data_IF_530957796546
#
_entry.id   IF_530957796546
#
_cell.length_a   1.000
_cell.length_b   1.000
_cell.length_c   1.000
_cell.angle_alpha   90.00
_cell.angle_beta   90.00
_cell.angle_gamma   90.00
#
_symmetry.space_group_name_H-M   'P 1'
#
loop_
_entity.id
_entity.type
_entity.pdbx_description
1 polymer ?
#
# COMPACT_ATOMS: atom_id res chain seq x y z
N UNK A 1 43.97 -13.87 11.53
CA UNK A 1 44.20 -13.12 12.60
C UNK A 1 45.51 -12.49 12.21
N UNK A 2 45.75 -11.74 11.02
CA UNK A 2 46.76 -11.14 10.23
C UNK A 2 46.24 -9.67 9.84
N UNK A 3 45.26 -9.36 9.15
CA UNK A 3 44.83 -8.14 8.48
C UNK A 3 44.12 -7.13 9.22
N UNK A 4 44.25 -7.26 10.88
CA UNK A 4 43.40 -6.26 11.25
C UNK A 4 44.21 -5.43 12.16
N UNK A 5 45.87 -5.64 11.76
CA UNK A 5 46.90 -4.96 12.40
C UNK A 5 47.11 -3.80 11.54
N UNK A 6 47.26 -3.40 10.43
CA UNK A 6 47.94 -2.58 9.56
C UNK A 6 46.78 -1.26 9.42
N UNK A 7 45.60 -1.55 10.01
CA UNK A 7 44.41 -0.41 9.95
C UNK A 7 44.64 0.78 10.73
N UNK A 8 45.59 0.13 12.11
CA UNK A 8 45.77 1.46 12.99
C UNK A 8 46.92 2.36 13.12
N UNK A 9 48.02 2.10 12.13
CA UNK A 9 49.02 2.67 12.08
C UNK A 9 49.65 3.89 10.98
N UNK A 10 48.27 4.28 10.12
CA UNK A 10 47.65 4.88 9.48
C UNK A 10 47.29 6.61 9.73
N UNK A 11 46.24 6.55 10.80
CA UNK A 11 45.64 7.58 11.65
C UNK A 11 46.28 8.50 12.22
N UNK A 12 47.72 7.97 13.08
CA UNK A 12 48.46 8.92 13.96
C UNK A 12 49.82 9.64 13.68
N UNK A 13 49.44 10.12 12.04
CA UNK A 13 50.53 10.48 11.25
C UNK A 13 49.78 12.01 10.72
N UNK A 14 48.84 12.82 11.11
CA UNK A 14 48.33 14.25 10.40
C UNK A 14 48.06 14.74 11.61
N UNK A 15 48.50 14.51 13.11
CA UNK A 15 48.74 15.58 13.95
C UNK A 15 49.72 16.52 14.55
N UNK A 16 51.11 16.60 13.55
CA UNK A 16 52.00 17.40 14.47
C UNK A 16 52.62 17.94 13.09
N UNK A 17 51.83 18.79 12.87
CA UNK A 17 52.03 20.18 12.06
C UNK A 17 51.51 21.45 12.26
N UNK A 18 51.24 21.87 13.79
CA UNK A 18 50.81 23.30 13.39
C UNK A 18 51.41 23.70 14.66
N UNK A 19 52.14 24.01 15.20
CA UNK A 19 52.76 25.24 16.27
C UNK A 19 53.82 25.24 16.19
N UNK A 20 54.66 26.84 15.65
CA UNK A 20 55.65 27.65 15.86
C UNK A 20 55.47 28.79 14.79
N UNK A 21 55.36 30.16 15.44
CA UNK A 21 55.33 31.39 15.15
C UNK A 21 54.84 32.52 15.65
N UNK A 22 55.39 32.81 17.02
CA UNK A 22 55.27 34.10 17.42
C UNK A 22 56.64 34.59 16.94
N UNK A 23 56.14 36.39 15.86
CA UNK A 23 57.19 36.79 16.03
C UNK A 23 56.69 38.34 15.65
N UNK A 24 56.98 39.21 16.63
CA UNK A 24 56.29 40.41 16.58
C UNK A 24 57.37 41.39 15.94
N UNK A 25 56.14 42.38 15.34
CA UNK A 25 56.84 43.76 14.75
C UNK A 25 55.62 44.85 14.84
N UNK A 26 56.08 45.97 15.05
CA UNK A 26 55.13 46.90 15.00
C UNK A 26 54.27 47.68 13.74
N UNK A 27 53.31 48.59 14.36
CA UNK A 27 52.52 48.76 13.44
C UNK A 27 52.74 49.75 12.52
N UNK A 28 52.12 49.62 11.33
CA UNK A 28 52.15 50.04 9.80
C UNK A 28 50.28 50.72 9.35
N UNK A 29 50.28 51.44 8.83
CA UNK A 29 49.00 52.38 8.88
C UNK A 29 47.86 51.76 8.17
N UNK A 30 46.69 52.16 8.16
CA UNK A 30 45.14 51.60 7.79
C UNK A 30 45.28 52.00 6.46
N UNK A 31 45.35 51.20 5.62
CA UNK A 31 44.35 51.30 4.75
C UNK A 31 43.19 50.99 4.71
N UNK A 32 41.77 52.02 4.28
CA UNK A 32 40.88 51.61 4.17
C UNK A 32 40.55 50.66 2.97
N UNK A 33 40.00 49.26 3.18
CA UNK A 33 39.44 48.15 2.13
C UNK A 33 37.87 49.43 1.55
N UNK A 34 37.82 48.82 0.34
CA UNK A 34 36.31 49.47 -0.30
C UNK A 34 35.18 48.44 0.89
N UNK A 35 34.19 49.24 1.13
CA UNK A 35 33.07 48.89 1.62
C UNK A 35 32.36 47.69 0.51
N UNK A 36 32.15 46.57 1.02
CA UNK A 36 31.26 44.97 0.18
C UNK A 36 30.17 45.87 -0.61
N UNK A 37 29.99 46.05 -1.84
CA UNK A 37 28.81 45.97 -2.26
C UNK A 37 27.58 45.52 -1.71
N UNK A 38 26.31 45.76 -1.85
CA UNK A 38 25.28 45.04 -0.95
C UNK A 38 24.64 43.99 -1.99
N UNK A 39 25.06 42.85 -1.27
CA UNK A 39 24.61 41.50 -2.34
C UNK A 39 23.12 42.08 -2.57
N UNK A 40 22.80 41.31 -3.86
CA UNK A 40 21.41 41.48 -4.67
C UNK A 40 20.59 40.35 -4.28
N UNK A 41 19.89 40.66 -2.98
CA UNK A 41 18.79 39.83 -2.80
C UNK A 41 18.35 39.03 -3.84
N UNK A 42 17.94 37.87 -4.03
CA UNK A 42 18.32 36.79 -4.63
C UNK A 42 16.09 36.96 -4.73
N UNK A 43 15.62 37.29 -5.24
CA UNK A 43 13.96 37.78 -5.54
C UNK A 43 13.76 36.41 -5.31
N UNK A 44 13.06 35.72 -4.24
CA UNK A 44 12.80 34.22 -4.85
C UNK A 44 11.61 34.69 -5.66
N UNK A 45 11.85 33.46 -6.34
CA UNK A 45 10.56 33.25 -7.80
C UNK A 45 8.84 32.71 -7.06
N UNK A 46 8.48 34.20 -6.94
CA UNK A 46 7.02 33.70 -6.73
C UNK A 46 6.92 31.87 -7.20
N UNK A 47 5.98 30.81 -6.10
CA UNK A 47 5.76 30.13 -6.53
C UNK A 47 5.20 29.58 -7.30
N UNK A 48 5.28 28.96 -8.49
CA UNK A 48 4.87 29.15 -9.53
C UNK A 48 2.93 28.43 -9.57
N UNK A 49 2.44 28.85 -10.45
CA UNK A 49 0.80 28.82 -10.39
C UNK A 49 0.40 27.33 -10.44
N UNK A 50 -0.16 26.67 -9.93
CA UNK A 50 -0.35 25.17 -9.58
C UNK A 50 -1.88 25.24 -10.53
N UNK A 51 -1.78 24.68 -11.63
CA UNK A 51 -2.57 24.86 -12.66
C UNK A 51 -3.22 23.40 -13.47
N UNK A 52 -4.38 23.17 -13.66
CA UNK A 52 -4.55 21.71 -14.14
C UNK A 52 -3.33 21.16 -15.49
N UNK A 53 -3.15 20.41 -15.49
CA UNK A 53 -1.95 20.00 -16.54
C UNK A 53 -3.16 19.47 -17.59
N UNK A 54 -2.03 19.64 -18.46
CA UNK A 54 -2.67 18.66 -20.52
C UNK A 54 -1.73 17.15 -20.52
N UNK A 55 -3.00 16.29 -20.80
CA UNK A 55 -2.70 15.22 -20.64
C UNK A 55 -1.22 15.14 -22.13
N UNK A 56 -0.34 14.15 -21.72
CA UNK A 56 0.60 13.77 -22.49
C UNK A 56 0.59 13.31 -23.80
N UNK A 57 -0.66 12.69 -24.34
CA UNK A 57 -0.82 12.19 -25.53
C UNK A 57 -0.64 10.64 -25.62
N UNK A 58 0.17 10.30 -24.44
CA UNK A 58 1.12 8.56 -24.66
C UNK A 58 -0.16 7.62 -23.83
N UNK A 59 -0.50 6.57 -24.29
CA UNK A 59 -1.08 5.85 -23.03
C UNK A 59 -0.79 5.45 -21.87
N UNK A 60 -1.59 5.09 -20.73
CA UNK A 60 -1.11 4.84 -19.49
C UNK A 60 -1.55 3.38 -19.33
N UNK A 61 -0.82 2.97 -19.05
CA UNK A 61 -1.14 1.63 -18.59
C UNK A 61 -1.39 1.43 -17.45
N UNK A 62 -2.26 0.63 -16.51
CA UNK A 62 -3.03 0.54 -15.09
C UNK A 62 -3.32 -0.63 -14.65
N UNK A 63 -2.51 -1.50 -13.78
CA UNK A 63 -2.47 -2.40 -13.83
C UNK A 63 -3.39 -2.51 -12.08
N UNK A 64 -4.33 -3.79 -12.20
CA UNK A 64 -5.03 -3.60 -11.17
C UNK A 64 -6.28 -5.35 -10.93
N UNK A 65 -6.68 -5.22 -9.65
CA UNK A 65 -7.44 -6.25 -9.17
C UNK A 65 -8.96 -6.02 -9.45
N UNK A 66 -9.57 -7.06 -10.27
CA UNK A 66 -11.28 -7.32 -10.28
C UNK A 66 -11.77 -7.51 -9.19
N UNK A 67 -11.65 -6.44 -8.37
CA UNK A 67 -12.69 -6.64 -6.78
C UNK A 67 -12.51 -5.19 -6.31
N UNK A 68 -13.04 -4.51 -5.52
CA UNK A 68 -13.05 -3.25 -4.66
C UNK A 68 -12.17 -2.73 -5.06
N UNK A 69 -11.07 -3.19 -4.80
CA UNK A 69 -9.35 -2.32 -4.90
C UNK A 69 -9.57 -1.70 -6.48
N UNK A 70 -9.77 -2.54 -7.65
CA UNK A 70 -9.34 -1.63 -8.74
C UNK A 70 -10.85 -0.86 -9.08
N UNK A 71 -12.14 -1.25 -8.47
CA UNK A 71 -12.92 -0.36 -8.85
C UNK A 71 -13.32 0.66 -9.51
N UNK A 72 -12.70 1.66 -8.63
CA UNK A 72 -12.31 3.38 -8.89
C UNK A 72 -12.05 3.67 -10.36
N UNK A 73 -10.41 2.77 -10.42
CA UNK A 73 -10.16 3.02 -11.93
C UNK A 73 -11.04 2.54 -13.56
N UNK A 74 -11.64 1.28 -12.93
CA UNK A 74 -12.62 0.43 -13.93
C UNK A 74 -13.91 1.88 -14.34
N UNK A 75 -14.71 2.29 -13.03
CA UNK A 75 -15.43 3.22 -12.93
C UNK A 75 -15.03 4.40 -13.89
N UNK A 76 -13.79 5.22 -13.81
CA UNK A 76 -13.47 6.14 -14.04
C UNK A 76 -13.32 6.17 -15.87
N UNK A 77 -12.93 4.34 -16.23
CA UNK A 77 -12.87 4.29 -17.82
C UNK A 77 -14.27 4.06 -17.90
N UNK A 78 -15.18 3.56 -17.48
CA UNK A 78 -17.09 3.16 -17.86
C UNK A 78 -16.87 4.31 -17.82
N UNK A 79 -17.15 5.50 -16.89
CA UNK A 79 -17.70 6.82 -17.58
C UNK A 79 -17.02 7.58 -18.03
N UNK A 80 -16.04 7.44 -18.54
CA UNK A 80 -15.18 8.14 -19.43
C UNK A 80 -14.63 9.16 -18.84
N UNK A 81 -14.13 9.46 -17.37
CA UNK A 81 -13.63 10.42 -17.25
C UNK A 81 -12.47 10.95 -17.73
N UNK A 82 -11.67 9.15 -17.91
CA UNK A 82 -9.93 9.78 -18.41
C UNK A 82 -10.31 10.30 -19.83
N UNK A 83 -10.88 10.06 -20.68
CA UNK A 83 -11.33 10.58 -21.77
C UNK A 83 -11.66 11.92 -21.95
N UNK A 84 -12.51 12.40 -20.43
CA UNK A 84 -13.15 14.10 -20.72
C UNK A 84 -11.55 14.90 -20.10
N UNK A 85 -10.53 14.11 -19.86
CA UNK A 85 -9.10 14.79 -19.39
C UNK A 85 -8.08 14.53 -20.28
N UNK A 86 -8.60 13.67 -21.58
CA UNK A 86 -7.79 13.50 -22.46
C UNK A 86 -6.29 12.49 -22.50
N UNK A 87 -6.94 11.83 -21.17
CA UNK A 87 -5.65 10.53 -21.23
C UNK A 87 -6.36 9.09 -22.06
N UNK A 88 -5.21 8.74 -22.55
CA UNK A 88 -5.65 7.02 -23.35
C UNK A 88 -4.92 6.20 -22.22
N UNK A 89 -5.99 5.18 -21.59
CA UNK A 89 -5.96 4.76 -20.30
C UNK A 89 -6.34 2.92 -21.08
N UNK A 90 -5.23 2.03 -20.83
CA UNK A 90 -5.35 0.50 -20.34
C UNK A 90 -5.42 0.27 -19.08
N UNK A 91 -6.53 -0.59 -18.67
CA UNK A 91 -6.48 -1.75 -17.41
C UNK A 91 -6.37 -2.86 -18.03
N UNK A 92 -5.33 -3.36 -16.92
CA UNK A 92 -4.61 -4.60 -17.06
C UNK A 92 -4.95 -4.82 -16.17
N UNK A 93 -5.81 -6.26 -16.06
CA UNK A 93 -6.52 -7.03 -14.75
C UNK A 93 -6.19 -8.16 -14.34
N UNK A 94 -5.38 -8.54 -12.83
CA UNK A 94 -4.32 -9.14 -12.69
C UNK A 94 -5.47 -10.43 -11.29
N UNK A 95 -6.82 -10.38 -11.81
CA UNK A 95 -7.53 -11.12 -10.81
C UNK A 95 -8.01 -10.46 -9.16
N UNK A 96 -7.62 -10.98 -8.01
CA UNK A 96 -7.33 -11.24 -6.89
C UNK A 96 -5.89 -10.89 -6.53
N UNK A 97 -4.73 -11.40 -7.22
CA UNK A 97 -3.37 -11.45 -7.16
C UNK A 97 -2.47 -10.39 -7.15
N UNK A 98 -2.67 -9.98 -6.14
CA UNK A 98 -1.63 -8.74 -6.02
C UNK A 98 0.04 -8.66 -6.48
N UNK A 99 0.52 -9.68 -5.81
CA UNK A 99 1.93 -9.70 -6.21
C UNK A 99 2.09 -9.78 -7.77
N UNK A 100 1.38 -10.51 -8.63
CA UNK A 100 1.00 -10.59 -10.36
C UNK A 100 1.00 -9.36 -10.90
N UNK A 101 0.52 -8.16 -9.93
CA UNK A 101 0.67 -6.67 -10.35
C UNK A 101 2.14 -6.25 -10.08
N UNK A 102 2.79 -6.52 -9.01
CA UNK A 102 3.84 -5.79 -8.95
C UNK A 102 4.99 -6.58 -9.59
N UNK A 103 4.61 -8.22 -10.22
CA UNK A 103 5.54 -8.40 -11.09
C UNK A 103 5.69 -8.01 -12.42
N UNK A 104 4.47 -7.26 -13.13
CA UNK A 104 3.92 -6.06 -14.44
C UNK A 104 4.45 -5.04 -14.46
N UNK A 105 4.50 -4.70 -13.04
CA UNK A 105 5.05 -3.43 -12.83
C UNK A 105 6.63 -3.57 -12.93
N UNK A 106 7.21 -4.49 -12.59
CA UNK A 106 8.48 -4.77 -12.49
C UNK A 106 9.01 -5.06 -13.92
N UNK A 107 8.30 -5.91 -14.59
CA UNK A 107 8.03 -5.98 -16.05
C UNK A 107 7.98 -4.70 -17.45
N UNK A 108 7.88 -3.09 -16.38
CA UNK A 108 7.91 -2.41 -17.31
C UNK A 108 6.34 -2.68 -18.34
N UNK A 109 5.24 -3.49 -17.92
CA UNK A 109 4.39 -3.73 -18.81
C UNK A 109 3.30 -2.73 -18.38
N UNK A 110 3.27 -2.22 -16.72
CA UNK A 110 2.44 -1.28 -16.42
C UNK A 110 3.04 0.09 -15.81
N UNK A 111 2.67 1.17 -16.14
CA UNK A 111 2.74 2.62 -15.58
C UNK A 111 2.60 2.61 -14.01
N UNK A 112 1.26 2.68 -13.72
CA UNK A 112 0.69 2.76 -12.43
C UNK A 112 -0.14 1.37 -11.93
N UNK A 113 -0.21 1.38 -11.08
CA UNK A 113 -0.69 -0.06 -10.39
C UNK A 113 -1.51 1.04 -9.36
N UNK A 114 -2.81 0.08 -9.03
CA UNK A 114 -3.81 0.29 -7.77
C UNK A 114 -4.05 -1.60 -7.29
N UNK A 115 -3.34 -1.71 -6.31
CA UNK A 115 -3.34 -3.13 -5.29
C UNK A 115 -2.86 -2.66 -4.10
N UNK A 116 -3.64 -3.89 -3.59
CA UNK A 116 -3.57 -4.23 -1.95
C UNK A 116 -2.04 -4.18 -1.23
N UNK A 117 -1.96 -4.77 -0.03
CA UNK A 117 -0.96 -4.89 0.98
C UNK A 117 0.50 -5.43 0.23
N UNK A 118 0.48 -6.27 -0.87
CA UNK A 118 1.52 -7.05 -1.90
C UNK A 118 2.46 -5.62 -2.31
N UNK A 119 1.78 -4.75 -1.83
CA UNK A 119 2.14 -2.71 -2.68
C UNK A 119 3.76 -2.74 -1.70
N UNK A 120 3.56 -3.40 -0.55
CA UNK A 120 4.56 -3.12 0.32
C UNK A 120 6.42 -3.63 -0.41
N UNK A 121 5.83 -4.62 -1.14
CA UNK A 121 6.96 -5.46 -1.76
C UNK A 121 7.60 -4.53 -3.08
N UNK A 122 6.78 -4.24 -3.79
CA UNK A 122 7.15 -3.58 -4.85
C UNK A 122 7.66 -2.08 -4.37
N UNK A 123 7.27 -1.41 -3.05
CA UNK A 123 7.59 -0.01 -3.11
C UNK A 123 8.75 -0.25 -1.87
N UNK A 124 9.11 -1.46 -1.47
CA UNK A 124 10.29 -1.79 -0.86
C UNK A 124 11.56 -1.86 -1.35
N UNK A 125 11.74 -2.11 -3.19
CA UNK A 125 12.53 -1.74 -3.86
C UNK A 125 13.04 -0.80 -3.99
N UNK A 126 12.71 0.34 -3.88
CA UNK A 126 12.91 2.04 -4.02
C UNK A 126 12.47 2.47 -5.66
N UNK A 127 11.89 1.54 -6.28
CA UNK A 127 11.86 1.62 -7.67
C UNK A 127 10.41 2.36 -8.31
N UNK A 128 9.54 2.63 -7.26
CA UNK A 128 8.06 3.43 -7.32
C UNK A 128 7.89 4.15 -6.03
N UNK A 129 6.78 5.07 -6.64
CA UNK A 129 6.36 5.96 -5.92
C UNK A 129 4.90 5.95 -5.31
N UNK A 130 4.82 5.61 -3.62
CA UNK A 130 3.11 5.95 -3.94
C UNK A 130 2.14 7.15 -3.62
N UNK A 131 1.20 7.51 -4.39
CA UNK A 131 0.85 8.44 -5.20
C UNK A 131 -0.19 8.50 -4.35
N UNK A 132 -1.22 7.83 -3.76
CA UNK A 132 -2.99 7.70 -3.48
C UNK A 132 -3.58 6.26 -2.40
N UNK A 133 -4.03 6.52 -1.60
CA UNK A 133 -4.65 5.60 -0.61
C UNK A 133 -5.76 5.48 -1.66
N UNK A 134 -6.04 3.91 -1.81
CA UNK A 134 -7.20 3.54 -2.56
C UNK A 134 -8.19 3.54 -1.61
N UNK A 135 -8.58 1.83 -1.50
CA UNK A 135 -9.58 1.46 -0.84
C UNK A 135 -9.31 1.45 0.73
N UNK A 136 -10.09 1.83 1.18
CA UNK A 136 -10.26 1.47 3.14
C UNK A 136 -11.32 0.00 3.20
N UNK A 137 -10.53 -0.53 3.45
CA UNK A 137 -11.07 -1.71 4.44
C UNK A 137 -11.83 -1.97 5.46
N UNK A 138 -12.93 -1.84 6.21
CA UNK A 138 -13.44 -2.14 7.67
C UNK A 138 -13.33 -2.99 7.88
N UNK A 139 -14.28 -4.23 7.69
CA UNK A 139 -13.59 -5.71 7.80
C UNK A 139 -13.93 -6.13 6.55
N UNK A 140 -13.79 -7.59 7.15
CA UNK A 140 -14.11 -8.84 6.07
C UNK A 140 -12.87 -10.05 5.62
N UNK A 141 -11.76 -9.43 6.10
CA UNK A 141 -10.25 -10.31 6.05
C UNK A 141 -10.84 -10.71 7.34
N UNK A 142 -10.97 -12.15 6.85
CA UNK A 142 -11.23 -13.64 8.52
C UNK A 142 -10.67 -14.37 8.19
N UNK A 143 -10.31 -14.98 9.37
CA UNK A 143 -10.05 -16.47 9.24
C UNK A 143 -11.05 -17.29 9.73
N UNK A 144 -11.41 -18.24 9.18
CA UNK A 144 -12.23 -19.57 9.61
C UNK A 144 -11.67 -20.72 9.74
N UNK A 145 -12.24 -21.21 10.64
CA UNK A 145 -12.57 -23.18 11.59
C UNK A 145 -13.41 -23.65 10.82
N UNK A 146 -13.21 -25.26 10.90
CA UNK A 146 -14.41 -26.34 11.14
C UNK A 146 -15.26 -25.88 12.28
N UNK A 147 -16.34 -26.00 12.15
CA UNK A 147 -17.66 -26.01 13.11
C UNK A 147 -17.21 -27.46 14.31
N UNK A 148 -16.49 -27.92 13.80
CA UNK A 148 -16.05 -29.02 15.37
C UNK A 148 -15.25 -29.29 15.81
N UNK A 149 -13.91 -28.09 15.21
CA UNK A 149 -11.90 -28.03 15.31
C UNK A 149 -12.69 -27.35 16.90
N UNK A 150 -11.09 -27.40 17.77
CA UNK A 150 -11.08 -27.74 19.22
C UNK A 150 -11.00 -26.00 19.46
N UNK A 151 -10.32 -24.68 18.20
CA UNK A 151 -10.53 -23.86 17.79
C UNK A 151 -11.54 -23.06 17.98
N UNK A 152 -12.78 -23.63 17.23
CA UNK A 152 -14.21 -23.19 17.91
C UNK A 152 -14.73 -23.45 18.85
N UNK A 153 -14.07 -24.69 19.34
CA UNK A 153 -14.59 -25.28 20.36
C UNK A 153 -14.15 -24.17 21.98
N UNK A 154 -13.18 -23.24 21.99
CA UNK A 154 -13.05 -22.51 22.90
C UNK A 154 -13.84 -21.05 23.37
N UNK A 155 -14.53 -21.04 22.30
CA UNK A 155 -15.99 -19.93 22.13
C UNK A 155 -14.68 -18.37 22.13
N UNK A 156 -15.89 -17.19 21.84
CA UNK A 156 -14.86 -16.09 21.67
C UNK A 156 -14.67 -15.32 22.83
N UNK A 157 -13.53 -14.83 22.73
CA UNK A 157 -13.10 -13.66 23.38
C UNK A 157 -13.99 -12.13 23.71
N UNK A 158 -12.80 -11.60 24.68
CA UNK A 158 -13.85 -10.36 24.80
C UNK A 158 -13.60 -9.09 23.24
N UNK A 159 -12.84 -9.76 22.50
CA UNK A 159 -12.60 -8.81 20.86
C UNK A 159 -12.84 -9.75 20.04
N UNK A 160 -14.10 -10.92 20.44
CA UNK A 160 -14.65 -11.96 19.56
C UNK A 160 -13.71 -12.63 18.75
N UNK A 161 -12.45 -13.26 18.98
CA UNK A 161 -11.92 -13.93 18.52
C UNK A 161 -11.74 -15.19 18.96
N UNK A 162 -11.52 -16.16 18.34
CA UNK A 162 -11.30 -17.68 18.86
C UNK A 162 -10.17 -18.52 19.09
N UNK A 163 -9.84 -19.34 20.12
CA UNK A 163 -8.46 -20.04 20.13
C UNK A 163 -7.80 -19.87 21.43
N UNK A 164 -6.82 -20.62 21.40
CA UNK A 164 -6.22 -20.34 22.62
C UNK A 164 -4.61 -20.77 22.36
N UNK A 165 -3.76 -20.59 23.46
CA UNK A 165 -2.14 -20.94 22.99
C UNK A 165 -1.97 -22.92 22.96
N UNK A 166 -3.09 -23.50 23.37
CA UNK A 166 -2.93 -24.89 23.42
C UNK A 166 -3.79 -25.41 22.12
N UNK A 167 -4.81 -24.53 21.49
CA UNK A 167 -5.33 -24.98 20.16
C UNK A 167 -5.23 -24.42 19.12
N UNK A 168 -4.10 -23.56 18.87
CA UNK A 168 -3.29 -22.95 18.20
C UNK A 168 -1.93 -23.10 17.76
N UNK A 169 -1.44 -24.11 18.77
CA UNK A 169 -0.16 -24.67 18.86
C UNK A 169 0.22 -25.73 17.62
N UNK A 170 1.25 -25.39 16.67
CA UNK A 170 1.85 -25.89 15.43
C UNK A 170 0.17 -26.46 14.14
N UNK A 171 -0.36 -25.33 14.26
CA UNK A 171 -1.27 -25.15 13.31
C UNK A 171 -0.72 -24.95 11.97
N UNK A 172 -1.72 -25.68 10.89
CA UNK A 172 -1.28 -24.88 9.46
C UNK A 172 -2.62 -24.15 8.87
N UNK A 173 -2.60 -22.98 8.44
CA UNK A 173 -3.30 -21.73 7.54
C UNK A 173 -3.60 -21.80 6.51
N UNK A 174 -4.40 -22.06 5.39
CA UNK A 174 -4.26 -21.74 4.21
C UNK A 174 -4.57 -20.52 3.75
N UNK A 175 -4.15 -19.98 2.70
CA UNK A 175 -4.39 -18.70 2.13
C UNK A 175 -3.47 -18.04 1.51
N UNK A 176 -3.44 -16.80 0.36
CA UNK A 176 -2.42 -16.86 -0.27
C UNK A 176 -1.04 -15.89 0.42
N UNK A 177 0.32 -16.18 -0.22
CA UNK A 177 1.44 -15.34 0.66
C UNK A 177 1.32 -13.59 -0.01
N UNK A 178 1.86 -12.94 0.82
CA UNK A 178 2.18 -11.89 0.58
C UNK A 178 1.21 -10.83 -0.07
N UNK A 179 -0.29 -11.48 0.69
CA UNK A 179 -1.25 -10.80 0.89
C UNK A 179 -1.49 -10.35 2.02
N UNK A 180 -3.00 -9.66 2.05
CA UNK A 180 -3.77 -9.06 3.36
C UNK A 180 -3.86 -10.66 4.30
N UNK A 181 -4.28 -11.75 4.10
CA UNK A 181 -4.82 -12.79 4.04
C UNK A 181 -3.81 -13.27 4.63
N UNK A 182 -2.00 -13.26 4.29
CA UNK A 182 -1.19 -13.95 4.97
C UNK A 182 -0.77 -12.78 6.42
N UNK A 183 -1.27 -11.67 6.01
CA UNK A 183 -0.81 -10.59 7.26
C UNK A 183 -1.83 -11.15 8.24
N UNK A 184 -3.06 -11.15 8.38
CA UNK A 184 -4.40 -11.43 9.51
C UNK A 184 -4.04 -12.72 9.37
N UNK A 185 -3.38 -13.62 9.39
CA UNK A 185 -2.98 -15.03 9.73
C UNK A 185 -1.59 -14.48 10.81
N UNK A 186 -0.91 -14.01 9.93
CA UNK A 186 0.41 -13.69 11.04
C UNK A 186 -0.29 -12.74 12.56
N UNK A 187 -1.20 -11.74 12.10
CA UNK A 187 -1.53 -11.07 13.49
C UNK A 187 -2.31 -11.97 14.06
N UNK A 188 -3.61 -12.78 13.95
CA UNK A 188 -4.29 -13.70 14.67
C UNK A 188 -2.81 -14.57 15.10
N UNK A 189 -2.26 -14.89 14.70
CA UNK A 189 -1.19 -15.64 15.91
C UNK A 189 -0.75 -14.98 16.70
N UNK A 190 0.13 -13.83 16.51
CA UNK A 190 0.31 -12.60 17.88
C UNK A 190 -0.76 -12.47 18.76
N UNK A 191 -1.74 -12.35 18.45
CA UNK A 191 -2.42 -11.75 19.23
C UNK A 191 -3.12 -12.96 20.53
N UNK A 192 -2.31 -14.16 20.32
CA UNK A 192 -2.62 -15.42 20.66
C UNK A 192 -0.92 -15.73 21.19
N UNK A 193 0.00 -15.01 21.29
CA UNK A 193 1.28 -15.12 21.91
C UNK A 193 2.53 -15.70 21.11
N UNK A 194 2.05 -16.39 20.10
CA UNK A 194 2.44 -16.69 18.89
C UNK A 194 3.39 -15.90 17.69
N UNK A 195 4.01 -16.61 17.16
CA UNK A 195 5.55 -15.89 15.98
C UNK A 195 5.02 -16.57 14.50
N UNK A 196 5.51 -15.62 13.55
CA UNK A 196 5.39 -15.97 12.46
C UNK A 196 5.95 -17.13 12.15
N UNK A 197 6.47 -17.69 12.76
CA UNK A 197 7.54 -19.20 12.76
C UNK A 197 7.12 -20.13 13.30
N UNK A 198 6.05 -20.08 14.52
CA UNK A 198 5.26 -20.96 15.66
C UNK A 198 4.23 -21.71 14.66
N UNK A 199 4.13 -21.64 13.66
CA UNK A 199 2.89 -22.15 12.56
C UNK A 199 2.92 -22.22 11.15
N UNK A 200 2.39 -23.15 10.17
CA UNK A 200 2.57 -23.11 8.88
C UNK A 200 1.66 -22.13 8.36
N UNK A 201 2.26 -21.36 7.48
CA UNK A 201 1.19 -20.73 6.30
C UNK A 201 1.72 -21.60 4.65
N UNK A 202 0.25 -21.94 4.08
CA UNK A 202 -0.02 -23.01 2.75
C UNK A 202 0.29 -21.91 2.12
N UNK A 203 0.91 -22.04 1.05
CA UNK A 203 0.41 -20.71 0.02
C UNK A 203 -0.29 -21.03 -0.95
N UNK A 204 -2.00 -20.69 -1.21
CA UNK A 204 -2.87 -21.25 -2.17
C UNK A 204 -3.27 -19.88 -2.40
N UNK A 205 -3.71 -19.91 -3.58
CA UNK A 205 -5.07 -18.77 -3.64
C UNK A 205 -6.13 -18.95 -3.63
N UNK A 206 -6.94 -17.37 -3.30
CA UNK A 206 -8.12 -17.85 -2.36
C UNK A 206 -8.95 -18.98 -3.20
N UNK A 207 -9.19 -19.38 -3.84
CA UNK A 207 -10.30 -20.28 -4.95
C UNK A 207 -9.69 -22.10 -4.47
N UNK A 208 -8.11 -21.51 -4.25
CA UNK A 208 -7.50 -23.10 -4.15
C UNK A 208 -7.41 -23.66 -2.87
N UNK A 209 -7.20 -22.53 -1.81
CA UNK A 209 -7.61 -22.37 -0.50
C UNK A 209 -8.65 -22.90 -0.08
N UNK A 210 -9.57 -22.30 -0.28
CA UNK A 210 -11.14 -22.56 0.01
C UNK A 210 -11.42 -24.57 -0.41
N UNK A 211 -11.14 -24.83 -1.38
CA UNK A 211 -11.05 -26.33 -1.77
C UNK A 211 -10.20 -27.18 -1.20
N UNK A 212 -8.97 -26.89 -0.61
CA UNK A 212 -7.76 -27.88 -0.08
C UNK A 212 -8.99 -27.42 1.31
N UNK A 213 -9.36 -26.80 1.74
CA UNK A 213 -9.66 -26.39 3.27
C UNK A 213 -11.09 -27.36 3.02
N UNK A 214 -11.94 -27.03 2.27
CA UNK A 214 -12.70 -27.92 2.28
C UNK A 214 -12.94 -29.24 1.74
N UNK A 215 -12.01 -29.72 1.57
CA UNK A 215 -11.05 -31.62 1.78
C UNK A 215 -10.89 -32.06 2.90
N UNK A 216 -10.28 -31.07 4.01
CA UNK A 216 -9.60 -31.39 5.68
C UNK A 216 -8.29 -31.00 5.16
N UNK A 217 -7.73 -29.85 4.52
CA UNK A 217 -6.48 -29.66 4.01
C UNK A 217 -6.33 -28.22 5.35
N UNK A 218 -5.38 -28.33 6.08
CA UNK A 218 -5.43 -27.12 6.90
C UNK A 218 -6.25 -26.87 8.26
N UNK A 219 -6.02 -26.47 9.13
CA UNK A 219 -6.13 -26.16 10.57
C UNK A 219 -7.44 -24.76 10.16
N UNK A 220 -6.85 -23.79 9.51
CA UNK A 220 -7.48 -22.60 9.48
C UNK A 220 -7.51 -22.01 8.21
N UNK A 221 -8.46 -21.52 7.59
CA UNK A 221 -8.13 -20.65 6.06
C UNK A 221 -8.20 -19.04 6.39
N UNK A 222 -6.81 -18.13 6.25
CA UNK A 222 -7.02 -16.85 5.96
C UNK A 222 -8.09 -15.86 4.45
N UNK A 223 -8.60 -15.69 4.35
CA UNK A 223 -9.37 -14.83 2.88
C UNK A 223 -10.03 -14.12 3.39
N UNK A 224 -10.62 -13.48 2.13
CA UNK A 224 -11.36 -12.39 2.03
C UNK A 224 -12.69 -12.47 2.33
N UNK A 225 -13.48 -11.32 2.25
CA UNK A 225 -14.72 -11.47 2.37
C UNK A 225 -15.79 -12.40 1.71
N UNK A 226 -15.08 -12.33 0.15
CA UNK A 226 -16.17 -13.05 -0.89
C UNK A 226 -15.97 -14.30 -0.50
N UNK A 227 -14.71 -14.98 -0.28
CA UNK A 227 -14.75 -16.51 -0.17
C UNK A 227 -15.07 -16.75 1.40
N UNK A 228 -15.01 -15.37 2.37
CA UNK A 228 -15.70 -15.77 3.64
C UNK A 228 -16.98 -16.21 3.83
N UNK A 229 -17.60 -15.67 2.56
CA UNK A 229 -19.56 -15.88 2.89
C UNK A 229 -19.40 -16.96 2.04
N UNK A 230 -18.73 -17.73 1.20
CA UNK A 230 -19.23 -18.82 0.72
C UNK A 230 -18.57 -19.98 1.70
N UNK A 231 -17.50 -19.62 2.78
CA UNK A 231 -17.11 -20.62 3.26
C UNK A 231 -18.49 -20.71 4.72
N UNK A 232 -19.07 -19.51 4.84
CA UNK A 232 -20.00 -19.33 6.13
C UNK A 232 -21.24 -19.81 5.75
N UNK A 233 -21.74 -19.89 4.33
CA UNK A 233 -22.44 -20.28 3.92
C UNK A 233 -23.26 -22.32 3.40
N UNK A 234 -21.68 -22.31 3.69
CA UNK A 234 -21.02 -24.38 3.66
C UNK A 234 -20.65 -24.60 5.17
N UNK A 235 -20.91 -23.54 6.15
CA UNK A 235 -21.12 -23.93 7.82
C UNK A 235 -20.38 -23.75 8.12
N UNK A 236 -19.19 -23.53 7.67
CA UNK A 236 -17.72 -22.72 8.57
C UNK A 236 -18.24 -21.85 9.17
N UNK A 237 -17.05 -21.79 10.40
CA UNK A 237 -17.29 -20.15 11.17
C UNK A 237 -16.02 -19.23 11.67
N UNK A 238 -16.21 -18.11 11.08
CA UNK A 238 -15.11 -16.85 11.62
C UNK A 238 -14.73 -16.70 12.97
N UNK A 239 -13.80 -17.00 12.77
CA UNK A 239 -13.00 -17.32 14.36
C UNK A 239 -12.18 -15.89 14.70
N UNK A 240 -12.19 -15.34 13.46
CA UNK A 240 -11.17 -13.95 13.84
C UNK A 240 -11.50 -13.13 12.40
N UNK A 241 -11.66 -11.92 12.60
CA UNK A 241 -11.21 -10.67 11.61
C UNK A 241 -10.12 -9.58 12.16
N UNK A 242 -9.73 -9.04 10.74
CA UNK A 242 -8.49 -8.52 11.21
C UNK A 242 -8.44 -7.39 11.93
N UNK A 243 -9.72 -6.77 11.89
CA UNK A 243 -10.15 -5.36 12.51
C UNK A 243 -11.26 -5.52 14.02
N UNK A 244 -10.38 -7.14 14.71
CA UNK A 244 -11.30 -7.50 16.34
C UNK A 244 -9.84 -7.53 16.83
N UNK A 245 -8.67 -7.85 15.90
CA UNK A 245 -7.33 -8.25 16.40
C UNK A 245 -5.85 -6.86 16.44
N UNK A 246 -6.24 -6.51 15.15
CA UNK A 246 -5.13 -5.28 14.76
C UNK A 246 -5.64 -4.18 14.84
N UNK A 247 -4.69 -3.24 14.93
CA UNK A 247 -5.05 -1.57 15.38
C UNK A 247 -5.02 -0.36 14.08
N UNK A 248 -4.47 -1.13 13.13
CA UNK A 248 -4.61 -0.37 12.01
C UNK A 248 -5.22 -0.73 11.01
N UNK A 249 -6.55 0.16 10.25
CA UNK A 249 -7.21 -0.93 9.37
C UNK A 249 -6.15 -0.51 7.89
N UNK A 250 -6.60 -1.90 7.01
CA UNK A 250 -5.95 -2.04 5.62
C UNK A 250 -6.67 -1.12 4.59
N UNK A 251 -5.59 -0.08 3.86
CA UNK A 251 -5.90 0.56 3.21
C UNK A 251 -4.96 0.37 1.47
N UNK A 252 -5.51 0.43 0.29
CA UNK A 252 -4.85 -0.57 -0.75
C UNK A 252 -4.19 0.88 -0.78
N UNK A 253 -3.07 0.38 -2.09
CA UNK A 253 -2.15 1.51 -2.39
C UNK A 253 -2.34 1.55 -3.90
N UNK A 254 -2.30 3.04 -4.24
CA UNK A 254 -2.28 4.03 -5.37
C UNK A 254 -0.90 3.90 -5.74
N UNK A 255 0.08 3.66 -6.96
CA UNK A 255 1.50 3.96 -6.73
C UNK A 255 2.06 3.67 -8.39
N UNK A 256 2.96 4.44 -8.91
CA UNK A 256 3.54 4.52 -10.43
C UNK A 256 4.83 4.21 -10.64
N UNK A 257 5.41 4.27 -11.57
CA UNK A 257 7.30 3.98 -12.05
C UNK A 257 7.59 5.19 -11.76
N UNK A 258 9.14 5.25 -11.24
CA UNK A 258 9.36 6.43 -10.94
C UNK A 258 9.82 7.47 -12.17
N UNK A 259 9.99 6.65 -13.25
CA UNK A 259 10.70 7.73 -14.40
C UNK A 259 8.70 8.12 -14.78
N UNK A 260 8.09 7.61 -14.59
CA UNK A 260 6.89 7.81 -15.04
C UNK A 260 6.48 9.69 -14.07
N UNK A 261 7.12 9.82 -13.24
CA UNK A 261 7.00 11.27 -12.55
C UNK A 261 7.74 11.78 -13.27
N UNK A 262 9.31 11.53 -13.61
CA UNK A 262 9.91 12.66 -14.39
C UNK A 262 9.48 12.84 -15.77
N UNK A 263 9.00 11.83 -16.34
CA UNK A 263 8.63 12.12 -17.84
C UNK A 263 6.97 12.53 -17.78
N UNK A 264 6.18 12.50 -17.29
CA UNK A 264 4.56 12.39 -17.37
C UNK A 264 3.89 12.75 -15.66
N UNK A 265 4.31 13.66 -15.36
CA UNK A 265 3.92 14.33 -13.66
C UNK A 265 2.42 14.53 -13.89
N UNK A 266 1.84 15.25 -15.15
CA UNK A 266 1.18 15.68 -15.36
C UNK A 266 0.01 14.68 -15.85
N UNK A 267 0.01 13.48 -16.60
CA UNK A 267 -0.75 12.31 -16.50
C UNK A 267 -0.90 11.50 -15.26
N UNK A 268 -0.05 11.55 -14.57
CA UNK A 268 -0.77 11.02 -12.85
C UNK A 268 -1.22 12.01 -12.12
N UNK A 269 -1.10 13.63 -12.36
CA UNK A 269 -2.21 14.13 -11.81
C UNK A 269 -3.04 14.28 -12.44
N UNK A 270 -3.51 14.04 -13.57
CA UNK A 270 -4.91 13.56 -14.22
C UNK A 270 -5.36 12.46 -14.09
N UNK A 271 -4.88 11.07 -13.76
CA UNK A 271 -5.40 10.11 -13.22
C UNK A 271 -5.89 9.46 -12.03
N UNK A 272 -5.42 10.74 -11.08
CA UNK A 272 -5.54 10.77 -9.61
C UNK A 272 -6.65 11.18 -9.53
N UNK A 273 -7.33 12.44 -10.37
CA UNK A 273 -8.33 13.10 -10.45
C UNK A 273 -9.35 12.73 -11.02
N UNK A 274 -9.15 11.43 -11.87
CA UNK A 274 -9.98 11.13 -12.43
C UNK A 274 -10.84 9.95 -11.13
N UNK A 275 -9.72 8.62 -10.95
CA UNK A 275 -9.70 8.51 -9.56
C UNK A 275 -10.20 8.86 -8.63
N UNK A 276 -10.08 9.61 -8.08
CA UNK A 276 -10.85 10.24 -7.02
C UNK A 276 -12.39 10.87 -7.18
N UNK A 277 -12.49 11.16 -8.47
CA UNK A 277 -13.85 11.77 -8.76
C UNK A 277 -15.00 10.40 -8.69
N UNK A 278 -14.13 9.60 -9.12
CA UNK A 278 -14.47 8.11 -9.37
C UNK A 278 -15.28 7.58 -7.87
N UNK A 279 -13.89 7.41 -7.00
CA UNK A 279 -14.55 7.14 -5.48
C UNK A 279 -15.37 7.96 -4.72
N UNK A 280 -15.60 9.28 -4.93
CA UNK A 280 -16.68 9.89 -4.57
C UNK A 280 -18.44 9.53 -5.46
N UNK A 281 -18.10 9.36 -6.85
CA UNK A 281 -19.67 8.82 -7.12
C UNK A 281 -20.23 7.67 -6.82
N UNK A 282 -18.92 6.41 -6.87
CA UNK A 282 -19.39 5.44 -5.83
C UNK A 282 -19.55 5.61 -4.40
N UNK A 283 -19.40 6.44 -4.05
CA UNK A 283 -19.58 6.39 -1.96
C UNK A 283 -20.90 7.69 -2.15
N UNK A 284 -21.46 8.49 -3.08
CA UNK A 284 -22.33 8.81 -2.71
C UNK A 284 -23.92 8.11 -4.10
N UNK A 285 -23.67 6.89 -4.36
CA UNK A 285 -24.66 6.20 -4.80
C UNK A 285 -24.29 4.22 -4.49
N UNK A 286 -24.78 3.76 -3.80
CA UNK A 286 -24.49 2.47 -3.31
C UNK A 286 -25.23 1.52 -4.13
N UNK A 287 -26.42 1.77 -4.92
CA UNK A 287 -27.00 1.18 -5.89
C UNK A 287 -26.20 0.95 -6.83
N UNK A 288 -25.85 1.92 -7.33
CA UNK A 288 -25.03 2.47 -8.74
C UNK A 288 -23.40 1.49 -8.92
N UNK A 289 -22.96 1.80 -7.20
CA UNK A 289 -21.86 0.90 -6.60
C UNK A 289 -21.70 -0.37 -7.16
N UNK A 290 -22.85 -1.03 -6.42
CA UNK A 290 -23.29 -2.43 -6.62
C UNK A 290 -23.53 -2.95 -8.04
N UNK A 291 -24.40 -2.19 -8.28
CA UNK A 291 -24.72 -2.61 -9.93
C UNK A 291 -23.14 -2.79 -11.08
N UNK A 292 -22.68 -1.59 -10.83
CA UNK A 292 -21.59 -1.43 -11.57
C UNK A 292 -20.39 -2.87 -10.97
N UNK A 293 -19.67 -2.82 -9.89
CA UNK A 293 -18.94 -4.08 -9.64
C UNK A 293 -19.56 -5.08 -10.21
N UNK A 294 -20.78 -5.19 -10.00
CA UNK A 294 -21.00 -6.87 -10.13
C UNK A 294 -21.09 -7.07 -11.48
N UNK A 295 -21.17 -5.85 -12.57
CA UNK A 295 -21.67 -6.32 -13.77
C UNK A 295 -19.89 -6.65 -14.49
N UNK A 296 -19.47 -6.17 -13.74
CA UNK A 296 -17.77 -5.57 -14.49
C UNK A 296 -16.91 -7.14 -13.64
N UNK A 297 -17.56 -7.29 -12.45
CA UNK A 297 -16.82 -9.00 -11.60
C UNK A 297 -17.55 -10.37 -13.15
N UNK A 298 -18.40 -9.70 -13.38
CA UNK A 298 -19.03 -11.33 -14.09
C UNK A 298 -18.10 -11.31 -15.58
N UNK A 299 -18.37 -9.79 -16.09
CA UNK A 299 -17.46 -9.60 -16.92
C UNK A 299 -16.08 -10.12 -16.55
N UNK A 300 -15.32 -10.17 -15.72
CA UNK A 300 -14.40 -10.90 -15.75
C UNK A 300 -13.94 -11.88 -14.97
N UNK A 301 -15.05 -13.00 -15.54
CA UNK A 301 -15.12 -14.14 -15.14
C UNK A 301 -15.25 -14.53 -13.85
N UNK A 302 -15.90 -13.61 -12.85
CA UNK A 302 -16.06 -14.12 -11.24
C UNK A 302 -17.15 -14.10 -10.69
N UNK A 303 -17.51 -15.43 -10.45
CA UNK A 303 -18.83 -16.49 -9.95
C UNK A 303 -19.50 -15.54 -8.91
N UNK A 304 -19.56 -14.07 -9.05
CA UNK A 304 -19.83 -13.27 -7.58
C UNK A 304 -21.79 -12.78 -7.87
N UNK A 305 -22.58 -13.22 -7.05
CA UNK A 305 -24.02 -12.89 -6.76
C UNK A 305 -23.77 -11.41 -6.56
N UNK A 306 -25.21 -10.84 -6.79
CA UNK A 306 -25.25 -9.40 -6.65
C UNK A 306 -25.01 -9.17 -4.58
N UNK A 307 -25.63 -10.32 -4.23
CA UNK A 307 -25.51 -10.69 -2.50
C UNK A 307 -24.42 -10.27 -1.90
N UNK A 308 -23.09 -11.16 -2.81
CA UNK A 308 -21.68 -10.85 -2.74
C UNK A 308 -21.04 -9.40 -3.15
N UNK A 309 -21.67 -8.89 -3.73
CA UNK A 309 -21.01 -7.55 -4.22
C UNK A 309 -21.87 -6.62 -2.71
N UNK A 310 -23.33 -6.50 -2.28
CA UNK A 310 -23.69 -5.82 -1.67
C UNK A 310 -23.18 -5.92 0.01
N UNK A 311 -22.66 -7.04 0.26
CA UNK A 311 -21.72 -7.70 1.32
C UNK A 311 -20.40 -6.86 1.04
N UNK A 312 -19.76 -7.12 0.28
CA UNK A 312 -18.35 -6.43 -0.07
C UNK A 312 -18.13 -4.90 0.44
N UNK A 313 -19.81 -4.32 -0.51
CA UNK A 313 -19.81 -2.79 -0.73
C UNK A 313 -19.59 -2.44 0.79
N UNK A 314 -20.46 -3.15 1.91
CA UNK A 314 -20.89 -3.04 2.82
C UNK A 314 -19.45 -2.86 3.58
N UNK A 315 -18.76 -3.51 3.70
CA UNK A 315 -17.61 -3.85 4.53
C UNK A 315 -16.08 -2.75 3.80
N UNK A 316 -16.03 -1.87 2.79
CA UNK A 316 -15.28 -1.45 1.61
C UNK A 316 -15.62 -0.07 1.98
N UNK A 317 -14.91 1.14 2.11
CA UNK A 317 -14.70 2.61 1.14
C UNK A 317 -14.03 2.66 0.93
N UNK A 318 -14.26 4.09 0.29
CA UNK A 318 -12.86 4.67 -0.61
C UNK A 318 -12.62 6.23 -0.16
N UNK A 319 -11.63 6.43 -0.24
CA UNK A 319 -10.86 7.84 -0.10
C UNK A 319 -12.06 9.16 -1.11
N UNK A 320 -11.50 10.12 -0.43
CA UNK A 320 -12.23 11.22 -1.75
C UNK A 320 -11.20 12.46 -1.70
N UNK A 321 -11.44 13.84 -2.53
CA UNK A 321 -10.60 14.18 -2.10
C UNK A 321 -10.49 15.47 -1.15
N UNK A 322 -11.42 15.07 -0.48
CA UNK A 322 -11.75 15.80 1.07
C UNK A 322 -11.04 15.12 2.03
N UNK A 323 -10.82 14.06 1.98
CA UNK A 323 -10.46 12.27 3.18
C UNK A 323 -8.92 12.07 2.73
N UNK A 324 -8.59 12.00 1.68
CA UNK A 324 -7.42 11.11 1.41
C UNK A 324 -6.16 12.40 2.04
N UNK A 325 -5.35 11.75 2.22
CA UNK A 325 -4.16 12.41 3.44
C UNK A 325 -4.89 13.88 4.36
N UNK A 326 -5.97 13.06 4.88
CA UNK A 326 -6.27 14.03 5.81
C UNK A 326 -6.99 13.04 7.20
N UNK A 327 -7.14 14.23 8.43
CA UNK A 327 -7.25 13.68 9.45
C UNK A 327 -6.67 12.39 9.69
N UNK A 328 -7.24 11.43 10.13
CA UNK A 328 -6.67 10.06 10.92
C UNK A 328 -5.97 9.40 10.00
N UNK A 329 -6.04 9.29 8.34
CA UNK A 329 -5.19 8.37 7.82
C UNK A 329 -4.41 9.79 6.77
N UNK A 330 -3.28 9.42 7.37
CA UNK A 330 -2.17 10.12 6.59
C UNK A 330 -1.77 9.33 5.45
N UNK A 331 -1.45 9.99 4.21
CA UNK A 331 -1.03 9.17 2.91
C UNK A 331 0.24 8.27 3.58
N UNK A 332 -0.14 7.03 2.55
CA UNK A 332 0.49 5.54 3.27
C UNK A 332 0.35 5.23 4.32
N UNK A 333 -0.20 5.78 5.35
CA UNK A 333 -0.49 5.03 7.00
C UNK A 333 0.27 3.49 7.04
N UNK A 334 -0.73 2.99 6.20
CA UNK A 334 -0.73 1.83 6.00
C UNK A 334 0.07 1.34 5.71
N UNK A 335 0.64 1.35 4.60
CA UNK A 335 2.07 0.98 4.21
C UNK A 335 3.32 1.20 5.27
N UNK A 336 3.34 1.81 5.99
CA UNK A 336 4.39 2.02 6.49
C UNK A 336 4.01 1.19 7.90
N UNK A 337 3.17 1.02 8.24
CA UNK A 337 2.70 -0.02 8.81
C UNK A 337 2.88 -1.16 8.62
N UNK A 338 2.56 -1.81 7.32
CA UNK A 338 3.12 -2.87 7.19
C UNK A 338 4.16 -3.12 6.87
N UNK A 339 5.08 -2.18 6.11
CA UNK A 339 6.57 -2.67 6.32
C UNK A 339 7.06 -2.79 7.36
N UNK A 340 6.48 -2.06 8.46
CA UNK A 340 7.61 -2.25 9.85
C UNK A 340 6.40 -3.66 10.74
N UNK A 341 5.22 -4.26 10.13
CA UNK A 341 4.55 -5.23 10.74
C UNK A 341 5.64 -6.55 9.61
N UNK A 342 5.56 -6.33 8.70
CA UNK A 342 6.19 -7.77 7.75
C UNK A 342 7.82 -7.48 8.38
N UNK A 343 8.58 -6.24 8.26
CA UNK A 343 9.96 -6.50 8.88
C UNK A 343 9.96 -7.34 10.50
N UNK A 344 9.24 -6.78 11.22
CA UNK A 344 9.06 -7.64 13.25
C UNK A 344 9.02 -8.91 12.82
N UNK A 345 8.58 -9.59 11.33
CA UNK A 345 7.92 -10.98 10.97
C UNK A 345 8.77 -11.44 10.22
N UNK A 346 10.03 -11.02 9.89
CA UNK A 346 11.18 -11.52 8.89
C UNK A 346 10.79 -11.69 7.46
N UNK A 347 9.51 -10.96 7.11
CA UNK A 347 9.30 -10.93 5.84
C UNK A 347 9.63 -10.22 4.78
N UNK A 348 10.30 -9.06 5.08
CA UNK A 348 11.20 -7.99 4.35
C UNK A 348 12.30 -7.49 5.36
N UNK A 349 13.36 -6.87 4.58
CA UNK A 349 14.52 -6.29 5.31
C UNK A 349 14.45 -4.68 5.97
N UNK A 350 15.17 -4.13 6.66
CA UNK A 350 14.81 -3.23 7.02
C UNK A 350 15.24 -1.65 5.85
N UNK A 351 15.84 -2.36 4.74
CA UNK A 351 16.45 -1.15 3.48
C UNK A 351 14.65 -1.37 3.04
N UNK A 352 14.37 -2.49 2.77
CA UNK A 352 13.22 -2.14 1.95
C UNK A 352 12.12 -1.37 3.24
N UNK A 353 11.56 -1.43 4.21
CA UNK A 353 11.42 -0.36 5.18
C UNK A 353 11.18 0.73 4.98
N UNK A 354 12.61 1.38 4.86
CA UNK A 354 13.44 2.92 4.51
C UNK A 354 12.94 3.04 3.05
N UNK A 355 12.74 2.51 2.05
CA UNK A 355 12.51 2.60 1.18
C UNK A 355 10.98 2.76 0.73
N UNK A 356 10.23 1.97 1.38
CA UNK A 356 8.32 2.29 1.79
C UNK A 356 8.40 3.66 2.17
N UNK A 357 8.73 4.12 2.80
CA UNK A 357 9.35 5.11 3.57
C UNK A 357 9.37 6.45 3.12
N UNK A 358 9.98 6.20 2.10
CA UNK A 358 10.40 7.11 1.39
C UNK A 358 9.72 7.48 0.03
N UNK A 359 9.55 6.41 -0.59
CA UNK A 359 8.42 6.11 -1.65
C UNK A 359 7.15 7.37 -1.56
N UNK A 360 6.59 7.62 -0.04
CA UNK A 360 5.31 8.13 -0.07
C UNK A 360 5.58 9.73 -0.48
N UNK A 361 4.99 9.92 -1.77
CA UNK A 361 4.80 11.59 -1.77
C UNK A 361 3.14 11.96 -1.74
N UNK A 362 3.19 12.99 -1.69
CA UNK A 362 1.65 13.39 -1.29
C UNK A 362 1.87 15.03 -2.33
N UNK A 363 2.58 15.16 -2.89
CA UNK A 363 2.97 16.30 -4.02
C UNK A 363 1.80 16.39 -4.91
N UNK A 364 1.46 15.08 -5.67
CA UNK A 364 0.57 15.01 -6.57
C UNK A 364 -0.82 14.98 -6.54
N UNK A 365 -1.03 14.70 -5.47
CA UNK A 365 -2.61 14.95 -4.34
C UNK A 365 -2.90 16.05 -4.11
N UNK A 366 -1.87 16.67 -3.81
CA UNK A 366 -1.63 18.32 -2.95
C UNK A 366 -2.14 18.98 -4.67
N UNK A 367 -1.23 18.68 -5.20
CA UNK A 367 -1.44 19.31 -7.17
C UNK A 367 -2.74 19.31 -7.36
N UNK A 368 -3.64 18.42 -7.30
CA UNK A 368 -4.64 17.68 -7.74
C UNK A 368 -5.79 18.77 -6.87
N UNK A 369 -6.25 18.67 -5.57
CA UNK A 369 -6.74 19.48 -4.57
C UNK A 369 -6.95 20.83 -5.00
N UNK A 370 -6.04 21.67 -5.35
CA UNK A 370 -5.12 22.57 -5.31
C UNK A 370 -6.03 22.96 -6.78
N UNK A 371 -5.75 22.86 -7.48
CA UNK A 371 -6.30 23.24 -8.99
C UNK A 371 -7.63 22.64 -9.87
N UNK A 372 -8.25 21.23 -9.14
CA UNK A 372 -9.29 20.86 -8.96
C UNK A 372 -10.54 21.84 -8.22
N UNK A 373 -10.01 22.25 -6.99
CA UNK A 373 -10.61 23.62 -6.45
C UNK A 373 -11.18 24.59 -7.15
N UNK A 374 -10.93 24.78 -8.28
CA UNK A 374 -10.64 26.40 -9.17
C UNK A 374 -11.63 25.39 -10.56
N UNK A 375 -11.86 24.37 -10.67
CA UNK A 375 -12.62 24.00 -11.44
C UNK A 375 -14.50 24.24 -11.36
#
# INVERSE_FOLDING_TARGET
>A
MKMKKMLAVLLALVMVLSMVACGTAAPAAKEEAPAPAPAAKEEAAAPAEIVKPTASGKKLVIGTLANWVGLPAYYAQAMGYYEEVGLEVELVNFGSQGPLVNEAMAADECDIAVSGMASVYALGTGMYTYIGDGCLTIAGEGIYARPDSAIYATGPDANGAYGSQETLKDITILGPMNTTAQMNAIAYMEYFGYTADDFTFTNLDHASSMAAFQTGEGDLISTNVTYGNYLTADGYVKVADYNWIATQPIIDAVYCQNELLDERPGDVELFLYCYYKACAHLLANQDNRVKVAHEWYVAEGLNYTEQDVIDECSLKSYFTFDTVDAGEHPLGGFMRYAGEFLLANDKVTAEDVVNVNASIDNTYISNVKVWAANE
#
